data_IF_213217632670
#
_entry.id   IF_213217632670
#
_cell.length_a   1.000
_cell.length_b   1.000
_cell.length_c   1.000
_cell.angle_alpha   90.00
_cell.angle_beta   90.00
_cell.angle_gamma   90.00
#
_symmetry.space_group_name_H-M   'P 1'
#
loop_
_entity.id
_entity.type
_entity.pdbx_description
1 polymer ?
#
# COMPACT_ATOMS: atom_id res chain seq x y z
N UNK A 1 -18.58 18.80 21.86
CA UNK A 1 -17.92 18.24 20.42
C UNK A 1 -18.31 16.88 19.82
N UNK A 2 -18.60 17.18 18.64
CA UNK A 2 -19.34 15.93 17.90
C UNK A 2 -18.23 15.38 17.48
N UNK A 3 -18.20 14.83 17.93
CA UNK A 3 -17.31 13.30 16.80
C UNK A 3 -17.94 12.73 15.69
N UNK A 4 -17.81 13.14 14.61
CA UNK A 4 -18.76 12.53 13.10
C UNK A 4 -17.52 11.41 12.86
N UNK A 5 -18.06 10.56 13.47
CA UNK A 5 -17.77 8.97 12.98
C UNK A 5 -17.40 8.73 11.46
N UNK A 6 -16.57 8.53 10.87
CA UNK A 6 -16.27 8.66 9.82
C UNK A 6 -16.63 7.17 8.80
N UNK A 7 -17.82 7.37 7.90
CA UNK A 7 -18.01 6.11 7.67
C UNK A 7 -17.76 6.07 6.13
N UNK A 8 -17.12 4.80 6.04
CA UNK A 8 -16.39 3.98 5.05
C UNK A 8 -17.53 2.83 4.33
N UNK A 9 -17.57 2.95 2.76
CA UNK A 9 -18.55 2.29 1.96
C UNK A 9 -17.43 1.75 0.69
N UNK A 10 -17.42 0.51 0.82
CA UNK A 10 -16.84 -0.29 -0.20
C UNK A 10 -17.69 0.05 -1.57
N UNK A 11 -17.71 0.58 -2.60
CA UNK A 11 -18.45 0.58 -3.62
C UNK A 11 -18.12 -0.45 -4.59
N UNK A 12 -18.08 -1.62 -4.85
CA UNK A 12 -17.89 -3.08 -5.13
C UNK A 12 -18.53 -3.88 -5.70
N UNK A 13 -18.90 -4.61 -6.42
CA UNK A 13 -19.60 -5.66 -6.74
C UNK A 13 -19.56 -6.47 -5.88
N UNK A 14 -19.72 -7.33 -5.02
CA UNK A 14 -19.16 -8.47 -3.65
C UNK A 14 -18.62 -9.63 -4.72
N UNK A 15 -18.86 -10.00 -6.20
CA UNK A 15 -18.87 -10.99 -6.81
C UNK A 15 -17.08 -10.40 -7.29
N UNK A 16 -16.97 -9.30 -7.18
CA UNK A 16 -15.74 -8.92 -8.00
C UNK A 16 -14.75 -9.26 -6.50
N UNK A 17 -14.88 -9.07 -4.92
CA UNK A 17 -14.11 -9.46 -4.44
C UNK A 17 -14.00 -11.12 -3.82
N UNK A 18 -14.67 -12.06 -4.71
CA UNK A 18 -14.59 -13.20 -4.31
C UNK A 18 -13.75 -13.76 -5.54
N UNK A 19 -14.14 -13.41 -6.81
CA UNK A 19 -12.84 -13.41 -8.17
C UNK A 19 -11.87 -12.47 -7.95
N UNK A 20 -11.89 -11.65 -7.01
CA UNK A 20 -9.93 -11.18 -6.95
C UNK A 20 -9.27 -12.10 -5.68
N UNK A 21 -10.09 -13.21 -5.47
CA UNK A 21 -9.19 -14.56 -4.75
C UNK A 21 -8.43 -14.49 -5.21
N UNK A 22 -7.79 -15.65 -4.54
CA UNK A 22 -6.11 -15.64 -4.32
C UNK A 22 -5.37 -16.45 -6.20
N UNK A 23 -6.50 -15.68 -6.95
CA UNK A 23 -5.73 -16.28 -8.64
C UNK A 23 -5.69 -14.89 -9.07
N UNK A 24 -6.11 -13.86 -8.78
CA UNK A 24 -5.85 -12.90 -9.50
C UNK A 24 -4.20 -12.46 -9.65
N UNK A 25 -3.50 -12.81 -8.84
CA UNK A 25 -2.04 -12.48 -8.20
C UNK A 25 -1.26 -13.69 -7.41
N UNK A 26 -0.91 -14.21 -8.44
CA UNK A 26 -0.07 -15.47 -7.57
C UNK A 26 1.25 -15.62 -7.26
N UNK A 27 1.80 -14.12 -7.13
CA UNK A 27 3.29 -13.99 -6.56
C UNK A 27 3.15 -12.33 -5.92
N UNK A 28 3.82 -12.78 -4.73
CA UNK A 28 3.34 -11.17 -3.69
C UNK A 28 4.03 -10.11 -4.19
N UNK A 29 4.98 -10.30 -5.71
CA UNK A 29 5.90 -9.12 -5.78
C UNK A 29 4.73 -8.30 -6.77
N UNK A 30 3.74 -8.88 -7.25
CA UNK A 30 2.93 -8.35 -8.66
C UNK A 30 1.90 -7.00 -7.76
N UNK A 31 1.80 -7.51 -6.02
CA UNK A 31 0.92 -6.97 -5.29
C UNK A 31 1.83 -5.88 -4.98
N UNK A 32 3.29 -5.55 -4.47
CA UNK A 32 3.73 -4.94 -4.04
C UNK A 32 3.85 -3.93 -5.31
N UNK A 33 3.88 -4.53 -6.44
CA UNK A 33 4.39 -2.92 -7.71
C UNK A 33 3.41 -2.32 -8.05
N UNK A 34 1.84 -2.79 -7.84
CA UNK A 34 0.80 -2.12 -7.82
C UNK A 34 0.45 -0.98 -6.87
N UNK A 35 1.27 -1.67 -5.58
CA UNK A 35 1.12 -0.79 -4.62
C UNK A 35 2.41 0.52 -4.70
N UNK A 36 3.85 0.17 -5.45
CA UNK A 36 4.66 0.98 -5.65
C UNK A 36 4.40 1.98 -6.86
N UNK A 37 3.51 1.28 -7.55
CA UNK A 37 2.66 2.21 -8.74
C UNK A 37 1.80 3.46 -8.18
N UNK A 38 0.92 2.73 -7.14
CA UNK A 38 -0.05 3.83 -6.46
C UNK A 38 0.71 5.16 -5.30
N UNK A 39 2.28 4.78 -4.94
CA UNK A 39 2.72 5.73 -4.60
C UNK A 39 3.49 6.42 -5.39
N UNK A 40 3.42 5.71 -6.44
CA UNK A 40 4.38 6.75 -7.78
C UNK A 40 3.38 7.78 -8.42
N UNK A 41 1.82 7.22 -8.58
CA UNK A 41 0.91 8.39 -8.76
C UNK A 41 0.43 9.33 -8.17
N UNK A 42 0.97 8.87 -6.66
CA UNK A 42 0.78 9.72 -5.43
C UNK A 42 1.86 10.93 -5.09
N UNK A 43 2.42 10.69 -6.28
CA UNK A 43 3.67 11.72 -6.13
C UNK A 43 4.55 11.51 -4.79
N UNK A 44 4.98 9.95 -4.47
CA UNK A 44 5.91 9.87 -3.52
C UNK A 44 6.95 9.89 -4.01
N UNK A 45 7.99 10.35 -2.89
CA UNK A 45 9.40 10.12 -3.15
C UNK A 45 9.90 9.10 -2.70
N UNK A 46 9.39 8.65 -1.51
CA UNK A 46 9.89 7.29 -0.81
C UNK A 46 8.39 6.20 -0.60
N UNK A 47 8.91 4.81 -0.35
CA UNK A 47 8.17 4.00 -0.42
C UNK A 47 8.75 2.61 0.18
N UNK A 48 8.52 2.33 1.27
CA UNK A 48 9.02 1.69 2.36
C UNK A 48 8.19 0.13 2.73
N UNK A 49 8.68 -1.00 2.24
CA UNK A 49 8.37 -2.14 2.21
C UNK A 49 9.07 -2.85 3.47
N UNK A 50 8.17 -3.12 4.34
CA UNK A 50 7.88 -3.60 5.69
C UNK A 50 7.98 -4.97 6.36
N UNK A 51 8.41 -6.00 6.32
CA UNK A 51 8.20 -7.40 6.63
C UNK A 51 8.47 -7.59 8.18
N UNK A 52 7.57 -8.58 8.62
CA UNK A 52 7.53 -9.20 9.68
C UNK A 52 7.48 -10.40 9.59
N UNK A 53 6.90 -11.23 10.95
CA UNK A 53 6.71 -12.42 10.47
C UNK A 53 5.57 -12.59 10.38
N UNK A 54 4.56 -11.71 10.48
CA UNK A 54 2.96 -11.82 10.71
C UNK A 54 2.30 -10.91 9.07
N UNK A 55 2.82 -9.44 9.06
CA UNK A 55 2.46 -8.66 8.26
C UNK A 55 3.71 -8.42 7.11
N UNK A 56 2.75 -8.00 6.18
CA UNK A 56 3.31 -6.99 5.21
C UNK A 56 2.92 -6.10 5.03
N UNK A 57 3.81 -4.53 5.31
CA UNK A 57 3.36 -3.19 5.59
C UNK A 57 3.93 -2.31 4.22
N UNK A 58 3.63 -1.76 3.34
CA UNK A 58 3.98 -0.77 2.15
C UNK A 58 3.28 0.92 2.95
N UNK A 59 4.72 1.39 3.04
CA UNK A 59 4.33 2.97 3.49
C UNK A 59 4.81 3.87 2.21
N UNK A 60 3.93 4.79 1.96
CA UNK A 60 4.43 5.55 0.87
C UNK A 60 4.47 7.44 1.77
N UNK A 61 5.47 8.45 1.37
CA UNK A 61 5.52 9.29 1.35
C UNK A 61 4.55 10.51 0.31
N UNK A 62 3.51 9.64 -0.41
CA UNK A 62 2.75 10.66 -0.95
C UNK A 62 1.61 11.79 -0.89
N UNK A 63 0.77 12.28 -2.14
CA UNK A 63 -0.18 13.53 -0.62
C UNK A 63 -1.00 12.61 -0.08
N UNK A 64 -1.41 11.31 0.22
CA UNK A 64 -2.38 10.47 0.88
C UNK A 64 -3.56 10.78 -0.02
N UNK A 65 -5.00 10.58 1.18
CA UNK A 65 -6.25 10.89 0.94
C UNK A 65 -7.10 11.40 1.98
N UNK A 66 -7.68 12.56 1.71
CA UNK A 66 -8.42 13.40 2.48
C UNK A 66 -10.11 12.43 2.57
N UNK A 67 -10.26 12.52 3.52
CA UNK A 67 -11.71 11.95 3.70
C UNK A 67 -13.02 13.18 3.08
N UNK A 68 -12.52 14.42 3.77
CA UNK A 68 -12.98 15.84 3.52
C UNK A 68 -13.64 16.38 2.07
N UNK A 69 -12.43 15.67 1.43
CA UNK A 69 -12.41 16.00 0.09
C UNK A 69 -12.68 15.18 -0.77
N UNK A 70 -13.33 13.74 -0.22
CA UNK A 70 -13.86 12.87 -0.81
C UNK A 70 -12.92 11.58 -1.89
N UNK A 71 -11.51 12.22 -1.43
CA UNK A 71 -10.31 10.92 -2.22
C UNK A 71 -10.36 10.04 -1.37
N UNK A 72 -10.68 9.85 -0.21
CA UNK A 72 -11.37 8.22 0.58
C UNK A 72 -12.37 7.58 -0.24
N UNK A 73 -13.51 8.42 -0.71
CA UNK A 73 -14.61 7.62 -1.42
C UNK A 73 -14.28 7.47 -2.92
N UNK A 74 -13.24 8.00 -3.28
CA UNK A 74 -13.05 8.05 -5.01
C UNK A 74 -12.03 6.67 -4.90
N UNK A 75 -10.88 6.63 -3.64
CA UNK A 75 -10.66 4.35 -3.69
C UNK A 75 -11.21 4.13 -3.19
N UNK A 76 -12.19 4.09 -2.96
CA UNK A 76 -13.17 3.14 -1.98
C UNK A 76 -14.58 2.55 -3.66
N UNK A 77 -14.24 3.56 -4.48
CA UNK A 77 -15.03 3.06 -5.47
C UNK A 77 -14.36 2.33 -6.73
N UNK A 78 -14.71 0.84 -6.40
CA UNK A 78 -13.55 0.08 -8.16
C UNK A 78 -14.03 -0.18 -9.04
N UNK A 79 -15.82 0.27 -9.09
CA UNK A 79 -16.60 0.04 -10.78
C UNK A 79 -16.48 1.13 -10.99
N UNK A 80 -15.88 2.15 -10.78
CA UNK A 80 -15.93 3.48 -11.78
C UNK A 80 -15.35 3.57 -12.72
N UNK A 81 -15.71 3.53 -13.99
CA UNK A 81 -15.17 3.54 -15.52
C UNK A 81 -14.78 5.11 -15.20
N UNK A 82 -13.50 5.27 -14.83
CA UNK A 82 -13.21 6.88 -14.93
C UNK A 82 -12.51 6.68 -16.62
N UNK A 83 -13.21 7.09 -18.07
CA UNK A 83 -12.91 7.20 -18.53
C UNK A 83 -11.94 8.75 -17.78
N UNK A 84 -10.69 8.09 -18.29
CA UNK A 84 -9.42 8.86 -18.07
C UNK A 84 -9.23 9.82 -19.55
N UNK A 85 -9.76 10.95 -18.78
CA UNK A 85 -9.46 12.23 -19.65
C UNK A 85 -8.00 12.66 -20.08
N UNK A 86 -7.27 12.91 -21.02
CA UNK A 86 -5.92 13.08 -20.91
C UNK A 86 -5.60 13.63 -20.24
N UNK A 87 -6.26 14.97 -19.60
CA UNK A 87 -5.71 15.57 -18.29
C UNK A 87 -5.76 14.90 -17.22
N UNK A 88 -6.23 13.79 -17.01
CA UNK A 88 -5.89 13.05 -15.73
C UNK A 88 -4.99 12.01 -15.70
N UNK A 89 -3.91 12.12 -17.33
CA UNK A 89 -3.15 10.92 -17.32
C UNK A 89 -1.63 11.57 -16.06
N UNK A 90 -1.66 12.98 -16.03
CA UNK A 90 -0.70 13.31 -14.74
C UNK A 90 -0.86 13.36 -13.54
N UNK A 91 0.03 13.01 -12.76
CA UNK A 91 0.14 13.22 -11.18
C UNK A 91 -0.45 14.25 -10.63
N UNK A 92 -0.78 14.85 -9.29
CA UNK A 92 -1.05 15.69 -8.97
C UNK A 92 -0.09 17.27 -8.99
N UNK A 93 1.44 16.85 -8.50
CA UNK A 93 2.02 17.87 -9.18
C UNK A 93 1.98 18.04 -10.85
N UNK A 94 1.84 17.16 -11.37
CA UNK A 94 2.14 17.32 -13.29
C UNK A 94 3.23 17.05 -13.43
N UNK A 95 4.32 16.41 -12.86
CA UNK A 95 5.80 16.05 -12.84
C UNK A 95 5.88 14.44 -13.59
N UNK A 96 4.68 13.89 -13.42
CA UNK A 96 4.64 12.35 -13.92
C UNK A 96 3.76 11.67 -14.41
N UNK A 97 4.01 10.81 -15.17
CA UNK A 97 2.85 10.25 -15.91
C UNK A 97 2.29 9.11 -15.28
N UNK A 98 0.85 9.29 -15.10
CA UNK A 98 0.08 8.20 -13.92
C UNK A 98 0.24 6.60 -14.44
N UNK A 99 0.59 5.92 -13.90
CA UNK A 99 0.86 4.47 -14.33
C UNK A 99 -0.44 3.27 -14.09
N UNK A 100 -1.56 3.42 -13.04
CA UNK A 100 -2.56 3.32 -12.79
C UNK A 100 -3.72 3.24 -14.00
N UNK A 101 -4.38 2.42 -14.59
CA UNK A 101 -5.07 2.54 -15.89
C UNK A 101 -6.12 1.89 -15.29
N UNK A 102 -6.33 0.66 -14.47
CA UNK A 102 -7.85 -0.05 -14.38
C UNK A 102 -8.63 0.38 -12.95
N UNK A 103 -7.96 0.66 -11.89
CA UNK A 103 -8.61 1.30 -10.79
C UNK A 103 -8.87 0.28 -9.81
N UNK A 104 -8.06 -1.05 -9.84
CA UNK A 104 -8.46 -2.66 -9.33
C UNK A 104 -7.06 -2.93 -8.80
N UNK A 105 -6.18 -2.44 -8.83
CA UNK A 105 -4.74 -2.16 -8.12
C UNK A 105 -4.74 -1.97 -6.90
N UNK A 106 -5.82 -1.26 -6.32
CA UNK A 106 -6.32 -1.02 -5.15
C UNK A 106 -6.49 -2.03 -4.16
N UNK A 107 -7.34 -3.07 -4.62
CA UNK A 107 -7.38 -4.91 -4.34
C UNK A 107 -6.62 -5.72 -4.37
N UNK A 108 -5.80 -5.08 -4.92
CA UNK A 108 -4.65 -6.35 -4.85
C UNK A 108 -3.96 -6.98 -3.51
N UNK A 109 -4.02 -6.03 -3.22
CA UNK A 109 -3.74 -7.11 -1.28
C UNK A 109 -4.24 -7.94 -0.91
N UNK A 110 -5.76 -7.83 -1.36
CA UNK A 110 -7.23 -9.09 -1.07
C UNK A 110 -6.94 -10.17 -1.56
N UNK A 111 -5.61 -10.47 -2.56
CA UNK A 111 -5.41 -11.27 -3.29
C UNK A 111 -4.59 -12.36 -2.58
N UNK A 112 -3.74 -11.51 -1.74
CA UNK A 112 -2.91 -12.24 -0.38
C UNK A 112 -3.05 -12.34 0.95
N UNK A 113 -4.27 -11.56 1.17
CA UNK A 113 -4.09 -11.54 2.42
C UNK A 113 -5.93 -11.30 2.94
N UNK A 114 -6.35 -11.50 3.90
CA UNK A 114 -8.06 -11.51 3.98
C UNK A 114 -8.85 -10.57 4.52
N UNK A 115 -7.59 -9.69 5.38
CA UNK A 115 -7.58 -8.40 5.66
C UNK A 115 -6.56 -7.64 5.16
N UNK A 116 -6.85 -6.26 5.16
CA UNK A 116 -5.94 -5.22 4.96
C UNK A 116 -6.66 -4.17 5.40
N UNK A 117 -5.39 -3.34 6.35
CA UNK A 117 -5.79 -2.58 6.96
C UNK A 117 -5.50 -0.90 6.11
N UNK A 118 -6.01 -0.29 5.79
CA UNK A 118 -5.63 1.31 4.70
C UNK A 118 -5.48 1.94 5.79
N UNK A 119 -4.07 2.86 6.08
CA UNK A 119 -4.49 4.22 6.67
C UNK A 119 -3.67 5.44 6.15
N UNK A 120 -4.21 6.45 5.92
CA UNK A 120 -3.46 7.77 5.44
C UNK A 120 -3.46 8.95 6.33
N UNK A 121 -3.02 10.06 5.68
CA UNK A 121 -2.82 10.95 6.34
C UNK A 121 -2.50 11.97 5.01
N UNK A 122 -3.61 13.07 4.91
CA UNK A 122 -3.87 14.27 4.00
C UNK A 122 -4.33 15.57 4.87
N UNK A 123 -4.07 16.64 4.34
CA UNK A 123 -4.64 17.79 5.02
C UNK A 123 -4.68 17.91 6.47
N UNK A 124 -3.60 17.47 7.34
CA UNK A 124 -3.79 17.56 8.63
C UNK A 124 -5.07 16.83 8.82
N UNK A 125 -5.71 15.56 8.15
CA UNK A 125 -6.69 14.79 8.69
C UNK A 125 -5.79 13.24 8.36
N UNK A 126 -6.57 12.29 9.46
CA UNK A 126 -6.08 11.07 9.39
C UNK A 126 -7.59 10.36 8.73
N UNK A 127 -7.47 9.50 8.32
CA UNK A 127 -8.16 8.23 8.19
C UNK A 127 -8.00 6.41 7.90
N UNK A 128 -8.55 5.71 8.65
CA UNK A 128 -8.18 4.57 8.72
C UNK A 128 -9.24 3.48 8.06
N UNK A 129 -9.51 2.62 7.71
CA UNK A 129 -10.53 1.65 7.63
C UNK A 129 -9.89 0.47 7.32
N UNK A 130 -10.92 -1.05 7.06
CA UNK A 130 -10.25 -2.50 7.41
C UNK A 130 -11.00 -3.10 6.15
N UNK A 131 -10.24 -3.20 4.34
CA UNK A 131 -10.74 -3.78 3.78
C UNK A 131 -10.59 -5.16 3.79
N UNK A 132 -11.88 -6.02 3.56
CA UNK A 132 -12.25 -7.30 4.22
C UNK A 132 -12.63 -8.03 2.44
N UNK A 133 -11.81 -9.19 2.28
CA UNK A 133 -12.24 -10.39 1.24
C UNK A 133 -13.71 -10.77 1.63
N UNK A 134 -14.54 -10.82 2.75
CA UNK A 134 -15.61 -11.18 3.13
C UNK A 134 -16.57 -9.92 4.06
N UNK A 135 -16.70 -8.81 3.77
CA UNK A 135 -17.22 -7.65 4.29
C UNK A 135 -18.29 -8.44 5.03
N UNK A 136 -18.81 -7.54 6.31
CA UNK A 136 -19.33 -8.44 7.23
C UNK A 136 -21.16 -8.09 7.17
N UNK A 137 -21.05 -6.70 6.80
CA UNK A 137 -22.76 -5.52 6.31
C UNK A 137 -22.59 -5.41 5.36
N UNK A 138 -23.15 -5.70 4.65
CA UNK A 138 -23.41 -4.57 3.05
C UNK A 138 -22.66 -3.89 2.76
N UNK A 139 -21.32 -4.07 2.51
CA UNK A 139 -19.82 -2.87 2.27
C UNK A 139 -19.64 -2.08 2.97
N UNK A 140 -19.70 -1.87 4.03
CA UNK A 140 -19.40 -1.25 4.85
C UNK A 140 -18.33 -1.64 5.59
N UNK A 141 -17.55 -0.71 5.93
CA UNK A 141 -15.91 -1.11 5.92
C UNK A 141 -15.62 -0.93 7.53
N UNK A 142 -15.25 -1.65 8.79
CA UNK A 142 -14.84 -1.06 9.38
C UNK A 142 -13.54 0.01 9.56
N UNK A 143 -14.04 1.16 10.43
CA UNK A 143 -13.27 2.19 10.54
C UNK A 143 -12.11 1.60 11.83
N UNK A 144 -10.71 2.37 11.49
CA UNK A 144 -9.48 2.04 12.38
C UNK A 144 -9.36 3.34 13.25
N UNK A 145 -9.37 2.82 14.73
CA UNK A 145 -9.51 4.36 15.32
C UNK A 145 -8.61 5.28 15.10
N UNK A 146 -8.80 6.55 15.08
CA UNK A 146 -7.72 7.57 15.30
C UNK A 146 -6.26 7.21 15.96
N UNK A 147 -6.69 6.37 17.16
CA UNK A 147 -5.25 6.24 17.87
C UNK A 147 -4.73 4.96 17.47
N UNK A 148 -5.23 3.98 16.67
CA UNK A 148 -4.71 3.08 16.14
C UNK A 148 -3.97 3.20 14.94
N UNK A 149 -4.61 4.51 13.89
CA UNK A 149 -3.69 5.24 13.04
C UNK A 149 -1.75 5.61 13.41
N UNK A 150 -1.15 4.63 13.06
CA UNK A 150 0.15 4.39 13.09
C UNK A 150 0.87 4.16 11.75
N UNK A 151 1.43 5.44 11.72
CA UNK A 151 3.27 5.04 10.66
C UNK A 151 4.15 5.01 11.31
N UNK A 152 5.23 4.12 10.39
CA UNK A 152 6.62 3.96 11.07
C UNK A 152 7.67 4.96 10.62
N UNK A 153 7.17 5.63 9.29
CA UNK A 153 8.33 6.15 8.88
C UNK A 153 7.58 7.61 7.95
N UNK A 154 6.19 7.38 8.02
CA UNK A 154 5.46 8.90 7.77
C UNK A 154 5.00 9.52 8.38
N UNK A 155 5.07 10.90 8.43
CA UNK A 155 4.76 12.02 9.41
C UNK A 155 3.48 13.20 8.97
N UNK A 156 3.72 13.34 7.88
CA UNK A 156 2.78 14.43 7.83
C UNK A 156 1.63 14.20 6.63
N UNK A 157 2.05 13.94 5.61
CA UNK A 157 1.19 12.69 4.35
C UNK A 157 1.45 11.42 3.95
N UNK A 158 0.74 10.95 3.20
CA UNK A 158 1.09 9.50 2.80
C UNK A 158 -0.11 8.44 3.09
N UNK A 159 0.22 7.54 2.74
CA UNK A 159 -0.33 6.09 2.93
C UNK A 159 0.30 5.09 2.83
N UNK A 160 -0.39 4.02 4.41
CA UNK A 160 0.17 2.76 4.65
C UNK A 160 -0.99 1.46 4.32
N UNK A 161 -0.38 0.55 3.85
CA UNK A 161 -1.12 -0.63 3.27
C UNK A 161 -0.76 -1.66 4.24
N UNK A 162 -1.25 -2.38 5.09
CA UNK A 162 -1.18 -3.47 5.97
C UNK A 162 -1.62 -4.79 5.87
N UNK A 163 -1.03 -5.51 5.20
CA UNK A 163 -2.06 -7.00 4.52
C UNK A 163 -1.33 -7.99 5.93
N UNK A 164 -2.30 -8.56 6.54
CA UNK A 164 -2.51 -9.25 7.78
C UNK A 164 -2.49 -10.98 7.57
N UNK A 165 -1.73 -11.31 8.08
CA UNK A 165 -0.91 -13.13 7.72
C UNK A 165 -1.15 -13.17 6.28
N UNK A 166 -0.51 -12.65 5.06
CA UNK A 166 -0.10 -12.60 3.87
C UNK A 166 -0.22 -14.16 3.76
N UNK A 167 -0.62 -14.79 2.50
CA UNK A 167 -0.41 -16.10 2.24
C UNK A 167 1.19 -16.71 2.03
N UNK A 168 1.73 -15.40 0.69
CA UNK A 168 2.44 -15.47 0.65
C UNK A 168 3.80 -14.66 1.07
N UNK A 169 5.16 -15.15 1.74
CA UNK A 169 5.91 -14.30 2.48
C UNK A 169 6.91 -13.83 1.20
N UNK A 170 7.05 -12.54 1.92
CA UNK A 170 8.31 -12.24 1.17
C UNK A 170 9.85 -12.96 1.51
N UNK A 171 10.67 -13.04 -0.20
CA UNK A 171 11.95 -13.99 0.54
C UNK A 171 13.01 -13.19 1.46
N UNK A 172 13.55 -14.47 2.29
CA UNK A 172 14.76 -14.31 3.31
C UNK A 172 15.54 -12.92 3.04
N UNK A 173 15.98 -13.58 1.66
CA UNK A 173 17.45 -12.26 0.76
C UNK A 173 16.77 -11.09 0.42
N UNK A 174 17.17 -10.05 0.93
CA UNK A 174 16.99 -9.11 0.36
C UNK A 174 17.21 -8.49 -0.78
N UNK A 175 18.09 -9.11 -1.21
CA UNK A 175 18.80 -8.78 -2.98
C UNK A 175 17.51 -9.97 -3.58
N UNK A 176 16.99 -10.43 -3.64
CA UNK A 176 16.31 -11.13 -4.59
C UNK A 176 14.49 -10.73 -4.44
N UNK A 177 14.52 -10.47 -2.99
CA UNK A 177 13.21 -9.23 -3.32
C UNK A 177 13.38 -8.02 -4.39
N UNK A 178 14.64 -7.33 -4.15
CA UNK A 178 15.32 -6.33 -5.09
C UNK A 178 15.23 -6.22 -6.27
N UNK A 179 15.92 -7.84 -6.83
CA UNK A 179 15.62 -8.57 -8.14
C UNK A 179 14.27 -8.21 -8.93
N UNK A 180 12.97 -9.23 -7.77
CA UNK A 180 11.84 -9.31 -8.17
C UNK A 180 10.85 -8.31 -7.97
N UNK A 181 11.47 -7.50 -7.86
CA UNK A 181 10.45 -5.99 -7.64
C UNK A 181 10.99 -5.24 -8.85
N UNK A 182 12.14 -5.21 -9.40
CA UNK A 182 12.80 -4.48 -10.24
C UNK A 182 12.17 -5.07 -12.05
N UNK A 183 12.49 -6.21 -11.55
CA UNK A 183 11.82 -6.78 -12.79
C UNK A 183 10.38 -6.39 -13.13
N UNK A 184 10.11 -5.98 -12.46
CA UNK A 184 7.99 -5.72 -12.28
C UNK A 184 8.11 -4.28 -12.63
N UNK A 185 8.49 -3.58 -11.63
CA UNK A 185 8.82 -1.94 -11.75
C UNK A 185 10.14 -1.49 -11.63
N UNK A 186 10.76 -0.96 -13.08
CA UNK A 186 12.16 -0.83 -13.01
C UNK A 186 12.18 0.94 -12.76
N UNK A 187 11.34 1.92 -12.81
CA UNK A 187 10.94 3.13 -12.52
C UNK A 187 11.39 3.77 -11.13
N UNK A 188 12.97 3.36 -10.63
CA UNK A 188 13.34 3.39 -9.65
C UNK A 188 14.43 4.78 -9.76
N UNK A 189 14.55 5.90 -9.09
CA UNK A 189 15.52 6.99 -9.84
C UNK A 189 15.72 7.81 -8.41
N UNK A 190 16.24 8.89 -8.44
CA UNK A 190 16.76 9.45 -7.43
C UNK A 190 15.55 10.41 -6.64
N UNK A 191 14.37 10.42 -7.62
CA UNK A 191 13.14 11.33 -7.04
C UNK A 191 12.44 10.03 -6.84
N UNK A 192 12.68 9.03 -6.63
CA UNK A 192 11.81 7.84 -6.10
C UNK A 192 12.34 6.70 -5.87
N UNK A 193 12.39 6.62 -4.41
CA UNK A 193 13.13 5.28 -3.46
C UNK A 193 12.43 3.82 -2.87
N UNK A 194 12.60 3.39 -3.17
CA UNK A 194 11.90 2.43 -2.30
C UNK A 194 12.66 1.45 -1.38
N UNK A 195 12.87 1.22 -0.36
CA UNK A 195 13.17 1.11 0.73
C UNK A 195 12.25 -0.25 1.40
N UNK A 196 13.70 -1.46 0.95
CA UNK A 196 12.85 -2.98 1.68
C UNK A 196 13.60 -3.02 3.41
N UNK A 197 12.42 -3.18 4.26
CA UNK A 197 13.13 -3.54 5.37
C UNK A 197 12.32 -4.85 6.05
N UNK A 198 13.21 -6.00 6.42
CA UNK A 198 12.98 -7.35 7.22
C UNK A 198 13.38 -6.31 8.79
N UNK A 199 12.08 -7.05 9.58
CA UNK A 199 12.10 -6.99 10.70
C UNK A 199 12.10 -8.90 11.30
N UNK A 200 13.50 -8.81 11.85
CA UNK A 200 13.29 -10.39 12.40
C UNK A 200 13.45 -9.87 14.42
N UNK A 201 12.71 -10.66 14.90
CA UNK A 201 12.49 -10.62 16.42
C UNK A 201 13.90 -12.06 16.83
N UNK A 202 14.86 -11.90 16.78
CA UNK A 202 15.69 -12.85 17.94
C UNK A 202 14.81 -12.90 19.19
N UNK A 203 14.05 -14.04 19.88
CA UNK A 203 14.45 -14.26 21.18
C UNK A 203 15.71 -14.97 21.19
N UNK A 204 16.34 -13.79 22.43
CA UNK A 204 17.71 -14.46 22.70
C UNK A 204 17.34 -15.16 24.12
N UNK A 205 18.11 -16.13 24.42
CA UNK A 205 17.36 -16.96 25.97
C UNK A 205 17.52 -15.91 26.68
N UNK A 206 18.23 -15.16 26.55
CA UNK A 206 18.40 -14.01 28.02
C UNK A 206 17.37 -12.66 27.68
N UNK A 207 16.37 -12.73 28.45
CA UNK A 207 15.62 -11.89 28.69
C UNK A 207 15.72 -10.55 27.79
N UNK A 208 15.74 -9.93 27.09
CA UNK A 208 15.74 -9.00 25.70
C UNK A 208 15.84 -8.97 24.48
N UNK A 209 14.79 -8.73 24.03
CA UNK A 209 14.31 -8.86 22.39
C UNK A 209 14.85 -7.74 21.83
N UNK A 210 15.79 -7.98 20.87
CA UNK A 210 16.71 -7.01 20.30
C UNK A 210 15.93 -6.88 19.12
N UNK A 211 15.53 -6.02 18.76
CA UNK A 211 15.30 -5.64 17.25
C UNK A 211 15.95 -5.82 16.10
N UNK A 212 16.05 -6.72 15.47
CA UNK A 212 17.01 -6.32 14.10
C UNK A 212 16.68 -6.09 12.84
N UNK A 213 17.05 -4.42 12.77
CA UNK A 213 16.65 -3.97 11.69
C UNK A 213 17.95 -3.95 10.45
N UNK A 214 16.96 -4.56 8.66
CA UNK A 214 17.90 -4.76 8.08
C UNK A 214 17.48 -3.76 6.86
N UNK A 215 18.06 -2.95 6.91
CA UNK A 215 17.74 -2.21 5.61
C UNK A 215 18.60 -2.13 4.67
N UNK A 216 18.07 -1.61 3.43
CA UNK A 216 18.71 -1.62 2.25
C UNK A 216 18.34 -0.36 1.86
N UNK A 217 18.54 0.76 1.69
CA UNK A 217 18.65 1.92 1.22
C UNK A 217 19.35 2.63 -0.07
N UNK A 218 17.82 3.06 -1.09
CA UNK A 218 17.91 3.08 -2.22
C UNK A 218 18.22 2.03 -3.27
N UNK A 219 17.00 1.86 -4.07
CA UNK A 219 17.27 0.72 -5.08
C UNK A 219 17.39 1.91 -6.14
N UNK A 220 18.53 2.07 -6.82
CA UNK A 220 19.24 2.22 -7.44
C UNK A 220 18.98 1.40 -8.90
N UNK A 221 18.53 1.91 -9.82
CA UNK A 221 18.15 1.27 -11.46
C UNK A 221 20.07 0.99 -11.71
N UNK A 222 20.60 -0.55 -11.78
CA UNK A 222 21.59 -1.03 -12.05
C UNK A 222 21.38 -0.30 -14.00
N UNK A 223 22.50 0.35 -14.11
CA UNK A 223 22.96 0.86 -15.62
C UNK A 223 23.40 -0.28 -16.38
N UNK A 224 22.35 -1.03 -16.80
CA UNK A 224 22.58 -2.42 -18.00
C UNK A 224 24.46 -1.53 -18.48
N UNK A 225 25.61 -1.36 -17.66
CA UNK A 225 26.87 -1.71 -18.94
C UNK A 225 26.84 -3.03 -20.01
N UNK A 226 26.77 -2.22 -21.05
CA UNK A 226 27.51 -2.88 -22.12
C UNK A 226 28.47 -3.37 -21.96
#
# INVERSE_FOLDING_TARGET
>A
MNIYMKEYQLNVDPRILELLGPNLYTNIYYVLAEFVANAYDADAHNVYIISNKDDIRIEDDGHGMSYQNGEVKKFLNVAGVSRVKEEESMTRSGERRKMGRKGVGKLAALSVSESVDVMTISDNEQSGFVLSRRPIDGNKLRPIADDDIKFVYIQEHGTAIVMRNPQYRLNKSMDSVKRNLLKIFPLVNDNFKIHIISISLKISPSKHSQILLRSIDGLRSMKKGI
#
